data_IF_410261929736
#
_entry.id   IF_410261929736
#
_cell.length_a   1.000
_cell.length_b   1.000
_cell.length_c   1.000
_cell.angle_alpha   90.00
_cell.angle_beta   90.00
_cell.angle_gamma   90.00
#
_symmetry.space_group_name_H-M   'P 1'
#
loop_
_entity.id
_entity.type
_entity.pdbx_description
1 polymer ?
#
# COMPACT_ATOMS: atom_id res chain seq x y z
N UNK A 1 -14.18 -8.70 7.07
CA UNK A 1 -13.48 -8.90 6.39
C UNK A 1 -12.44 -7.81 5.42
N UNK A 2 -13.35 -6.80 4.60
CA UNK A 2 -12.20 -6.47 3.77
C UNK A 2 -11.08 -5.72 3.75
N UNK A 3 -10.96 -5.10 4.82
CA UNK A 3 -10.20 -4.10 5.37
C UNK A 3 -8.73 -5.06 5.33
N UNK A 4 -8.94 -6.49 6.23
CA UNK A 4 -8.00 -7.29 6.19
C UNK A 4 -7.12 -7.99 5.03
N UNK A 5 -8.48 -8.03 3.58
CA UNK A 5 -7.72 -8.00 2.13
C UNK A 5 -6.67 -7.27 2.26
N UNK A 6 -7.54 -6.19 2.50
CA UNK A 6 -7.04 -5.07 1.29
C UNK A 6 -5.20 -4.90 1.75
N UNK A 7 -4.90 -5.15 3.25
CA UNK A 7 -4.18 -4.80 3.94
C UNK A 7 -3.05 -6.05 3.42
N UNK A 8 -3.15 -7.13 2.96
CA UNK A 8 -2.60 -8.32 2.23
C UNK A 8 -2.38 -7.63 0.93
N UNK A 9 -3.53 -6.81 0.57
CA UNK A 9 -2.55 -6.61 -0.92
C UNK A 9 -1.83 -5.71 -0.93
N UNK A 10 -2.00 -4.88 0.23
CA UNK A 10 -0.81 -3.48 -0.30
C UNK A 10 0.12 -4.18 0.31
N UNK A 11 0.58 -5.20 0.86
CA UNK A 11 1.91 -5.62 2.04
C UNK A 11 2.38 -6.55 -0.03
N UNK A 12 1.91 -7.32 -0.19
CA UNK A 12 1.92 -7.98 -1.27
C UNK A 12 2.31 -7.34 -2.34
N UNK A 13 1.63 -5.85 -2.86
CA UNK A 13 2.17 -5.07 -3.52
C UNK A 13 2.99 -4.29 -3.78
N UNK A 14 3.40 -4.37 -2.14
CA UNK A 14 5.01 -3.55 -1.67
C UNK A 14 6.35 -4.44 -2.18
N UNK A 15 5.56 -5.81 -1.26
CA UNK A 15 6.79 -7.04 -1.72
C UNK A 15 7.19 -7.08 -2.87
N UNK A 16 6.15 -7.31 -3.96
CA UNK A 16 6.51 -7.00 -5.65
C UNK A 16 7.20 -5.94 -6.01
N UNK A 17 7.02 -4.86 -5.68
CA UNK A 17 7.48 -3.87 -6.24
C UNK A 17 9.39 -3.99 -5.82
N UNK A 18 9.80 -4.53 -4.76
CA UNK A 18 10.78 -5.04 -4.34
C UNK A 18 12.08 -3.69 -3.53
N UNK A 19 11.32 -3.18 -3.97
CA UNK A 19 12.22 -1.90 -3.46
C UNK A 19 11.55 -0.39 -2.81
N UNK A 20 11.91 0.63 -2.60
CA UNK A 20 11.28 1.70 -1.57
C UNK A 20 9.90 2.45 -2.36
N UNK A 21 8.85 1.85 -2.46
CA UNK A 21 7.68 2.58 -3.45
C UNK A 21 6.62 3.70 -2.61
N UNK A 22 6.44 4.71 -3.00
CA UNK A 22 5.78 5.27 -2.98
C UNK A 22 4.32 4.63 -3.03
N UNK A 23 2.72 5.42 -2.25
CA UNK A 23 1.62 5.38 -2.40
C UNK A 23 1.09 4.69 -3.91
N UNK A 24 1.62 6.06 -4.76
CA UNK A 24 0.77 6.02 -5.98
C UNK A 24 1.67 4.76 -7.00
N UNK A 25 2.69 4.28 -6.59
CA UNK A 25 3.56 3.47 -7.52
C UNK A 25 2.40 1.86 -7.15
N UNK A 26 2.06 1.72 -5.73
CA UNK A 26 1.36 0.66 -4.97
C UNK A 26 -0.14 0.78 -5.84
N UNK A 27 -0.98 1.69 -5.46
CA UNK A 27 -2.45 1.65 -6.14
C UNK A 27 -2.87 0.80 -7.15
N UNK A 28 -2.24 0.54 -8.01
CA UNK A 28 -2.52 0.03 -9.40
C UNK A 28 -2.32 -1.12 -9.03
N UNK A 29 -1.99 -1.96 -8.11
CA UNK A 29 -1.62 -3.25 -7.50
C UNK A 29 -2.53 -4.08 -6.53
N UNK A 30 -2.35 -2.65 -5.30
CA UNK A 30 -3.29 -2.55 -4.28
C UNK A 30 -5.06 -2.49 -4.35
N UNK A 31 -5.07 -1.93 -5.18
CA UNK A 31 -6.61 -1.53 -5.63
C UNK A 31 -6.78 -1.97 -7.30
N UNK A 32 -6.46 -2.97 -7.52
CA UNK A 32 -6.79 -3.48 -9.18
C UNK A 32 -8.20 -3.66 -9.10
N UNK A 33 -9.14 -4.36 -7.87
CA UNK A 33 -10.47 -4.37 -8.13
C UNK A 33 -11.40 -2.81 -8.04
N UNK A 34 -10.71 -1.90 -8.01
CA UNK A 34 -11.58 -0.20 -7.89
C UNK A 34 -10.92 0.56 -9.42
N UNK A 35 -11.84 0.89 -9.55
CA UNK A 35 -12.14 1.51 -10.67
C UNK A 35 -10.63 2.83 -10.66
N UNK A 36 -9.99 3.15 -11.38
CA UNK A 36 -9.18 3.90 -11.60
C UNK A 36 -9.40 4.92 -11.68
N UNK A 37 -10.59 5.56 -11.87
CA UNK A 37 -11.65 7.07 -11.33
C UNK A 37 -11.66 7.74 -9.84
N UNK A 38 -11.30 6.51 -9.18
CA UNK A 38 -10.99 6.44 -7.90
C UNK A 38 -9.87 6.34 -6.99
N UNK A 39 -8.84 5.86 -7.90
CA UNK A 39 -7.49 6.03 -7.05
C UNK A 39 -6.56 6.78 -6.62
N UNK A 40 -7.16 8.40 -6.94
CA UNK A 40 -6.85 9.41 -5.76
C UNK A 40 -7.47 8.83 -4.28
N UNK A 41 -8.41 8.62 -4.46
CA UNK A 41 -9.52 8.18 -2.70
C UNK A 41 -8.82 7.59 -2.50
N UNK A 42 -8.03 5.67 -2.92
CA UNK A 42 -7.58 4.73 -3.02
C UNK A 42 -6.02 5.06 -2.08
N UNK A 43 -5.61 6.13 -2.55
CA UNK A 43 -4.33 6.42 -2.31
C UNK A 43 -4.02 6.49 -0.84
N UNK A 44 -4.58 7.27 -0.65
CA UNK A 44 -4.90 7.80 1.04
C UNK A 44 -5.22 6.71 1.86
N UNK A 45 -6.07 5.65 1.48
CA UNK A 45 -6.82 4.34 2.50
C UNK A 45 -5.11 3.60 2.26
N UNK A 46 -4.39 3.44 1.27
CA UNK A 46 -3.51 2.58 0.89
C UNK A 46 -2.03 3.04 1.46
N UNK A 47 -2.00 4.52 1.92
CA UNK A 47 -1.16 5.17 3.00
C UNK A 47 -1.40 4.89 4.56
N UNK A 48 -2.79 5.03 4.20
CA UNK A 48 -3.06 4.66 6.09
C UNK A 48 -2.87 2.80 6.30
N UNK A 49 -2.80 2.24 5.41
CA UNK A 49 -2.42 1.05 5.46
C UNK A 49 -0.64 0.33 6.24
N UNK A 50 0.11 1.32 4.70
CA UNK A 50 1.27 1.75 5.10
C UNK A 50 2.12 1.90 6.17
N UNK A 51 1.51 2.90 6.85
CA UNK A 51 1.59 3.51 7.99
C UNK A 51 1.36 2.56 9.57
N UNK A 52 0.16 1.58 8.88
CA UNK A 52 -0.33 0.21 9.75
C UNK A 52 0.95 -0.97 9.84
N UNK A 53 1.38 -0.75 8.98
CA UNK A 53 2.14 -1.77 8.32
C UNK A 53 3.50 -1.38 8.99
N UNK A 54 4.25 -0.28 9.10
CA UNK A 54 5.23 0.39 9.46
C UNK A 54 5.25 0.09 11.42
N UNK A 55 3.92 0.78 11.74
CA UNK A 55 3.82 0.60 13.46
C UNK A 55 3.75 -0.89 13.61
N UNK A 56 3.76 -1.88 12.87
CA UNK A 56 3.84 -3.03 13.12
C UNK A 56 4.74 -3.65 12.82
N UNK A 57 5.86 -3.24 12.84
CA UNK A 57 7.45 -3.54 12.71
C UNK A 57 7.48 -4.34 11.14
N UNK A 58 6.53 -4.20 10.22
CA UNK A 58 6.03 -5.35 9.01
C UNK A 58 6.94 -4.64 8.01
N UNK A 59 6.86 -3.49 7.32
CA UNK A 59 7.74 -2.92 6.38
C UNK A 59 8.59 -1.34 7.46
N UNK A 60 9.69 -0.74 6.30
CA UNK A 60 10.29 0.19 6.87
C UNK A 60 9.54 1.59 6.03
N UNK A 61 9.81 2.62 7.07
CA UNK A 61 9.49 4.11 5.79
C UNK A 61 11.43 4.73 6.12
N UNK A 62 11.30 4.85 4.81
CA UNK A 62 12.33 5.77 3.64
C UNK A 62 11.51 7.09 3.74
N UNK A 63 11.58 8.23 4.48
CA UNK A 63 11.41 9.29 4.07
C UNK A 63 9.78 9.48 3.77
N UNK A 64 9.35 9.32 2.42
CA UNK A 64 7.56 9.25 1.45
C UNK A 64 7.54 7.71 1.33
N UNK A 65 8.80 7.01 1.26
CA UNK A 65 8.59 5.96 0.58
C UNK A 65 8.43 4.52 1.64
N UNK A 66 8.09 3.50 1.51
CA UNK A 66 7.86 2.24 2.40
C UNK A 66 8.83 0.74 1.72
N UNK A 67 9.49 0.43 2.13
CA UNK A 67 10.23 -1.29 1.84
C UNK A 67 9.62 -2.43 2.78
N UNK A 68 9.80 -3.35 2.06
CA UNK A 68 9.32 -4.49 2.49
C UNK A 68 9.81 -4.43 4.40
#
# INVERSE_FOLDING_TARGET
AHRLMREGKVLGALEAHGEAACPNDLVARAYDDTPEALWPLAVRSLEAHLIKLEREGRITREGDRWAP
#
